data_IF_825444359532
#
_entry.id   IF_825444359532
#
_cell.length_a   1.000
_cell.length_b   1.000
_cell.length_c   1.000
_cell.angle_alpha   90.00
_cell.angle_beta   90.00
_cell.angle_gamma   90.00
#
_symmetry.space_group_name_H-M   'P 1'
#
loop_
_entity.id
_entity.type
_entity.pdbx_description
1 polymer ?
#
# COMPACT_ATOMS: atom_id res chain seq x y z
N UNK A 1 1.04 -4.61 32.70
CA UNK A 1 1.65 -5.06 31.09
C UNK A 1 2.88 -3.67 30.70
N UNK A 2 3.87 -4.04 31.39
CA UNK A 2 5.28 -3.40 31.20
C UNK A 2 5.35 -2.65 30.02
N UNK A 3 5.49 -1.23 30.25
CA UNK A 3 6.22 -0.05 29.47
C UNK A 3 7.23 -0.18 29.06
N UNK A 4 7.36 -0.92 27.67
CA UNK A 4 8.88 -0.68 27.20
C UNK A 4 9.13 0.33 26.26
N UNK A 5 10.81 1.12 26.10
CA UNK A 5 11.15 1.66 25.53
C UNK A 5 12.09 1.69 24.34
N UNK A 6 12.27 1.34 22.87
CA UNK A 6 12.97 0.97 22.18
C UNK A 6 13.57 2.46 21.23
N UNK A 7 14.58 2.56 20.89
CA UNK A 7 15.21 3.46 20.04
C UNK A 7 15.93 2.93 18.87
N UNK A 8 15.30 3.41 17.66
CA UNK A 8 16.11 3.21 16.51
C UNK A 8 16.80 4.55 15.98
N UNK A 9 17.47 4.52 14.80
CA UNK A 9 18.03 5.67 13.83
C UNK A 9 17.99 5.51 13.05
N UNK A 10 17.02 7.07 12.30
CA UNK A 10 16.79 7.32 11.27
C UNK A 10 18.06 7.45 10.66
N UNK A 11 17.98 7.49 9.36
CA UNK A 11 18.85 8.50 8.47
C UNK A 11 18.51 10.24 8.08
N UNK A 12 19.31 11.26 8.53
CA UNK A 12 18.84 12.40 8.48
C UNK A 12 18.08 12.60 7.10
N UNK A 13 18.50 12.11 6.17
CA UNK A 13 17.61 12.31 4.85
C UNK A 13 16.53 11.72 3.81
N UNK A 14 16.58 10.99 5.36
CA UNK A 14 14.87 9.97 4.95
C UNK A 14 13.56 10.46 6.18
N UNK A 15 14.43 11.34 7.04
CA UNK A 15 13.38 11.57 7.94
C UNK A 15 11.82 12.02 7.53
N UNK A 16 12.33 13.57 6.91
CA UNK A 16 11.39 14.34 6.32
C UNK A 16 10.01 13.56 5.60
N UNK A 17 10.87 12.58 5.00
CA UNK A 17 9.73 11.76 3.73
C UNK A 17 9.01 10.44 4.67
N UNK A 18 9.57 10.03 5.70
CA UNK A 18 9.21 8.94 6.15
C UNK A 18 7.81 9.58 7.54
N UNK A 19 8.48 11.06 7.85
CA UNK A 19 7.30 11.74 9.03
C UNK A 19 6.47 12.29 8.26
N UNK A 20 6.41 12.42 7.19
CA UNK A 20 5.06 13.20 6.27
C UNK A 20 5.39 14.90 6.58
N UNK A 21 4.34 15.42 6.04
CA UNK A 21 4.37 16.57 6.70
C UNK A 21 3.74 17.13 7.87
N UNK A 22 4.01 17.78 8.70
CA UNK A 22 3.64 17.92 9.91
C UNK A 22 3.35 16.58 10.63
N UNK A 23 4.32 15.98 10.63
CA UNK A 23 4.29 14.21 10.81
C UNK A 23 2.89 13.77 11.07
N UNK A 24 2.33 14.07 10.01
CA UNK A 24 0.97 12.49 9.54
C UNK A 24 1.29 11.70 9.44
N UNK A 25 2.13 11.04 9.53
CA UNK A 25 2.78 9.85 9.04
C UNK A 25 2.94 8.86 10.51
N UNK A 26 3.74 9.35 11.16
CA UNK A 26 3.98 9.12 12.70
C UNK A 26 2.92 9.25 13.42
N UNK A 27 2.01 10.30 13.43
CA UNK A 27 0.52 9.82 13.95
C UNK A 27 -0.31 9.71 13.73
N UNK A 28 -0.44 9.46 12.52
CA UNK A 28 -0.77 7.47 11.75
C UNK A 28 -1.00 6.39 12.78
N UNK A 29 0.57 5.79 13.03
CA UNK A 29 1.44 5.28 13.28
C UNK A 29 0.77 5.00 14.72
N UNK A 30 1.20 6.15 15.35
CA UNK A 30 0.95 5.73 16.79
C UNK A 30 -0.41 5.79 17.13
N UNK A 31 -1.48 6.25 16.51
CA UNK A 31 -2.54 6.01 16.79
C UNK A 31 -3.34 4.52 16.68
N UNK A 32 -2.65 3.59 15.39
CA UNK A 32 -3.00 2.93 15.45
C UNK A 32 -2.22 1.58 16.02
N UNK A 33 -1.19 1.62 16.61
CA UNK A 33 -0.42 0.54 17.29
C UNK A 33 -0.30 1.21 18.86
N UNK A 34 -1.23 2.24 19.17
CA UNK A 34 -1.38 2.93 20.69
C UNK A 34 0.28 2.94 21.18
N UNK A 35 1.21 3.29 20.59
CA UNK A 35 2.29 3.74 20.90
C UNK A 35 2.96 5.29 20.84
N UNK A 36 3.63 5.92 21.79
CA UNK A 36 4.97 6.90 21.56
C UNK A 36 5.88 7.11 21.04
N UNK A 37 5.85 7.97 20.04
CA UNK A 37 7.24 8.25 19.38
C UNK A 37 7.84 9.56 19.38
N UNK A 38 8.89 9.98 19.58
CA UNK A 38 10.03 10.94 20.19
C UNK A 38 11.10 10.98 19.00
N UNK A 39 11.08 11.62 18.38
CA UNK A 39 12.38 12.03 17.16
C UNK A 39 13.49 13.15 17.89
N UNK A 40 14.47 13.23 18.02
CA UNK A 40 15.90 13.61 18.45
C UNK A 40 16.67 13.45 17.85
N UNK A 41 17.13 14.74 17.30
CA UNK A 41 18.35 14.80 15.53
C UNK A 41 18.11 13.47 14.82
N UNK A 42 18.78 12.49 14.83
CA UNK A 42 18.29 10.58 13.91
C UNK A 42 18.27 9.93 14.88
N UNK A 43 17.87 10.05 16.53
CA UNK A 43 17.28 9.02 17.55
C UNK A 43 15.47 9.04 17.34
N UNK A 44 14.83 8.34 16.99
CA UNK A 44 14.16 8.02 17.16
C UNK A 44 13.54 7.16 18.28
N UNK A 45 12.80 7.25 19.31
CA UNK A 45 12.22 6.83 20.50
C UNK A 45 10.87 6.53 20.65
N UNK A 46 10.63 5.62 20.74
CA UNK A 46 9.13 4.16 20.71
C UNK A 46 8.66 3.75 22.25
N UNK A 47 7.51 4.40 22.41
CA UNK A 47 7.26 3.97 24.05
C UNK A 47 5.98 3.32 23.77
N UNK A 48 5.84 2.30 24.54
CA UNK A 48 4.04 1.62 24.57
C UNK A 48 4.66 0.05 25.30
N UNK A 49 3.28 -0.62 24.61
CA UNK A 49 3.13 -1.99 24.92
C UNK A 49 4.48 -2.90 24.12
N UNK A 50 5.16 -3.72 24.41
CA UNK A 50 6.10 -4.48 23.74
C UNK A 50 6.09 -4.61 22.35
N UNK A 51 4.77 -5.52 22.69
CA UNK A 51 4.21 -5.50 20.95
C UNK A 51 4.13 -4.87 20.26
N UNK A 52 3.02 -3.86 20.28
CA UNK A 52 3.08 -2.62 19.77
C UNK A 52 4.12 -2.26 19.00
N UNK A 53 5.37 -1.78 20.38
CA UNK A 53 6.29 -1.06 19.77
C UNK A 53 7.39 -1.60 18.68
N UNK A 54 7.29 -3.36 19.08
CA UNK A 54 8.36 -4.24 18.00
C UNK A 54 7.36 -4.36 16.27
N UNK A 55 5.89 -3.71 16.38
CA UNK A 55 5.49 -3.77 15.36
C UNK A 55 5.81 -1.88 14.61
N UNK A 56 5.64 -1.27 15.22
CA UNK A 56 6.24 -0.02 15.27
C UNK A 56 7.34 0.11 14.95
N UNK A 57 8.55 -0.28 15.38
CA UNK A 57 9.95 -0.51 14.22
C UNK A 57 9.97 -0.94 13.57
N UNK A 58 9.33 -2.06 13.14
CA UNK A 58 9.10 -2.88 11.68
C UNK A 58 8.42 -2.10 10.77
N UNK A 59 7.62 -0.96 11.15
CA UNK A 59 7.02 -0.26 10.05
C UNK A 59 7.82 0.90 9.72
N UNK A 60 7.81 1.47 10.69
CA UNK A 60 9.25 2.62 10.64
C UNK A 60 10.82 2.13 9.35
N UNK A 61 10.97 1.17 9.76
CA UNK A 61 11.93 0.37 8.98
C UNK A 61 11.87 -0.09 8.03
N UNK A 62 10.65 -0.31 7.56
CA UNK A 62 10.01 -0.91 5.98
C UNK A 62 9.81 0.85 5.34
N UNK A 63 9.33 1.44 5.72
CA UNK A 63 9.38 2.97 5.18
C UNK A 63 10.47 3.96 4.88
N UNK A 64 11.37 3.23 6.04
CA UNK A 64 13.01 4.00 5.45
C UNK A 64 13.82 3.11 4.13
N UNK A 65 13.07 1.60 4.44
CA UNK A 65 13.97 0.79 3.07
C UNK A 65 13.25 1.83 1.87
N UNK A 66 11.67 1.83 1.57
CA UNK A 66 11.08 2.45 0.91
C UNK A 66 11.61 4.17 0.72
N UNK A 67 12.24 4.54 1.55
CA UNK A 67 12.69 6.21 1.34
C UNK A 67 14.27 6.18 0.75
N UNK A 68 14.96 5.37 1.54
CA UNK A 68 16.33 4.73 0.40
C UNK A 68 16.68 4.45 -0.54
N UNK A 69 15.94 4.23 -1.11
CA UNK A 69 14.96 3.74 -2.32
C UNK A 69 14.92 4.93 -3.60
N UNK A 70 14.63 5.85 -3.18
CA UNK A 70 14.08 7.00 -3.67
C UNK A 70 12.72 7.16 -3.48
N UNK A 71 11.99 6.52 -2.86
CA UNK A 71 10.29 6.49 -3.32
C UNK A 71 9.80 7.77 -1.97
N UNK A 72 9.17 8.58 -2.51
CA UNK A 72 8.28 9.46 -1.78
C UNK A 72 7.36 8.60 -1.17
N UNK A 73 7.25 8.72 0.29
CA UNK A 73 6.47 7.93 1.45
C UNK A 73 4.87 9.07 1.18
N UNK A 74 4.18 7.94 0.57
CA UNK A 74 2.54 8.67 0.78
C UNK A 74 1.88 7.63 2.03
N UNK A 75 0.63 7.76 1.74
CA UNK A 75 -0.24 7.80 3.02
C UNK A 75 -0.62 6.24 3.00
N UNK A 76 -0.34 5.89 1.67
CA UNK A 76 -0.73 4.49 1.09
C UNK A 76 0.31 3.73 1.36
N UNK A 77 1.33 3.84 1.60
CA UNK A 77 2.75 2.92 1.72
C UNK A 77 3.17 3.09 3.57
N UNK A 78 1.73 4.11 4.12
CA UNK A 78 2.02 3.81 5.19
C UNK A 78 1.30 3.09 6.36
N UNK A 79 -0.56 3.10 5.34
CA UNK A 79 -1.14 2.24 5.88
C UNK A 79 -0.83 0.62 5.22
N UNK A 80 -0.06 0.99 4.10
CA UNK A 80 0.20 -1.20 3.75
C UNK A 80 1.38 -1.07 4.73
N UNK A 81 1.88 -0.94 5.38
CA UNK A 81 3.18 -0.90 6.27
C UNK A 81 2.48 -1.54 7.46
N UNK A 82 1.63 -0.54 8.01
CA UNK A 82 0.73 -1.04 8.83
C UNK A 82 0.00 -2.72 8.86
N UNK A 83 -0.34 -2.22 8.12
CA UNK A 83 -1.25 -3.92 7.29
C UNK A 83 0.02 -5.46 7.79
N UNK A 84 0.92 -4.77 6.83
CA UNK A 84 1.96 -5.79 6.74
C UNK A 84 2.82 -5.86 8.55
N UNK A 85 2.53 -5.51 9.12
CA UNK A 85 2.75 -5.38 10.67
C UNK A 85 2.30 -6.22 11.55
N UNK A 86 0.66 -6.48 10.66
CA UNK A 86 -0.67 -7.23 11.25
C UNK A 86 0.05 -8.64 10.99
N UNK A 87 0.31 -9.05 9.89
CA UNK A 87 0.02 -10.18 9.07
C UNK A 87 2.06 -10.59 9.02
N UNK A 88 2.30 -11.40 9.99
CA UNK A 88 3.65 -11.64 10.18
C UNK A 88 4.00 -12.59 8.78
N UNK A 89 5.24 -11.51 8.11
CA UNK A 89 5.67 -12.10 6.78
C UNK A 89 6.80 -11.29 6.11
N UNK A 90 7.92 -12.00 7.30
CA UNK A 90 9.25 -11.78 6.46
C UNK A 90 9.48 -12.12 5.32
N UNK A 91 10.47 -11.29 4.23
CA UNK A 91 10.83 -12.18 3.49
C UNK A 91 9.80 -12.10 1.99
N UNK A 92 10.06 -10.77 1.52
CA UNK A 92 10.38 -10.58 0.42
C UNK A 92 10.42 -9.03 -0.90
N UNK A 93 11.24 -8.36 -0.04
CA UNK A 93 11.23 -6.50 0.02
C UNK A 93 12.43 -6.52 -1.51
N UNK A 94 13.16 -8.00 -1.59
CA UNK A 94 13.80 -7.43 -2.91
C UNK A 94 13.81 -6.86 -4.11
N UNK A 95 12.95 -7.55 -4.45
CA UNK A 95 12.41 -7.82 -6.67
C UNK A 95 11.36 -7.06 -6.94
N UNK A 96 10.88 -5.94 -5.83
CA UNK A 96 9.58 -5.04 -6.47
C UNK A 96 9.70 -4.28 -7.66
N UNK A 97 11.08 -3.71 -7.52
CA UNK A 97 11.49 -2.49 -8.92
C UNK A 97 12.07 -3.31 -10.22
N UNK A 98 11.75 -4.24 -10.54
CA UNK A 98 11.79 -4.26 -11.89
C UNK A 98 10.51 -4.77 -12.59
N UNK A 99 9.12 -4.42 -12.07
CA UNK A 99 7.84 -5.14 -12.67
C UNK A 99 7.14 -4.15 -13.26
N UNK A 100 8.00 -3.16 -14.07
CA UNK A 100 7.37 -1.87 -14.60
C UNK A 100 6.09 -2.31 -15.68
N UNK A 101 4.67 -2.41 -16.00
CA UNK A 101 3.85 -2.75 -16.73
C UNK A 101 4.09 -1.81 -17.81
N UNK A 102 3.20 -0.74 -17.53
CA UNK A 102 3.41 0.38 -18.65
C UNK A 102 3.59 1.93 -17.99
N UNK A 103 3.94 2.95 -18.37
CA UNK A 103 4.02 3.81 -18.57
C UNK A 103 2.68 4.53 -18.55
N UNK A 104 2.47 6.02 -17.62
CA UNK A 104 1.43 6.64 -18.01
C UNK A 104 1.38 8.00 -19.05
N UNK A 105 0.46 8.83 -19.48
CA UNK A 105 0.47 9.62 -20.57
C UNK A 105 1.97 10.57 -20.39
N UNK A 106 1.93 11.01 -18.76
CA UNK A 106 2.82 11.59 -18.43
C UNK A 106 4.09 11.17 -18.29
N UNK A 107 4.50 9.77 -18.50
CA UNK A 107 5.97 9.33 -18.48
C UNK A 107 6.50 8.29 -17.14
N UNK A 108 5.28 8.52 -16.13
CA UNK A 108 5.08 7.76 -14.96
C UNK A 108 5.19 6.26 -15.21
N UNK A 109 5.72 5.40 -14.58
CA UNK A 109 5.78 4.53 -14.18
C UNK A 109 4.78 3.82 -13.69
N UNK A 110 4.05 2.79 -14.03
CA UNK A 110 3.11 2.22 -13.35
C UNK A 110 3.84 0.29 -13.20
N UNK A 111 3.62 0.39 -11.90
CA UNK A 111 4.47 -0.84 -11.09
C UNK A 111 3.42 -1.18 -10.08
N UNK A 112 4.15 -2.45 -9.46
CA UNK A 112 3.57 -2.92 -8.07
C UNK A 112 4.22 -2.22 -7.09
N UNK A 113 3.98 -1.67 -5.99
CA UNK A 113 4.10 -0.97 -4.86
C UNK A 113 3.89 -1.91 -3.40
N UNK A 114 3.64 -3.12 -4.20
CA UNK A 114 3.74 -3.81 -2.60
C UNK A 114 3.84 -5.16 -2.75
N UNK A 115 3.80 -6.42 -1.95
CA UNK A 115 4.23 -7.66 -2.47
C UNK A 115 2.76 -8.47 -3.07
N UNK A 116 1.57 -7.94 -2.26
CA UNK A 116 0.31 -8.05 -2.79
C UNK A 116 -0.20 -8.00 -3.62
N UNK A 117 0.26 -6.36 -4.34
CA UNK A 117 -0.19 -6.06 -5.69
C UNK A 117 1.14 -6.90 -6.54
N UNK A 118 2.02 -7.52 -6.60
CA UNK A 118 3.08 -8.31 -7.50
C UNK A 118 2.72 -9.90 -7.64
N UNK A 119 2.01 -10.49 -6.08
CA UNK A 119 1.30 -11.48 -6.28
C UNK A 119 -0.08 -11.29 -7.31
N UNK A 120 -0.73 -10.37 -7.02
CA UNK A 120 -1.77 -10.13 -8.06
C UNK A 120 -1.64 -10.04 -9.47
N UNK A 121 -0.72 -8.97 -9.70
CA UNK A 121 -0.19 -9.15 -11.03
C UNK A 121 0.15 -10.21 -11.72
N UNK A 122 0.77 -11.30 -10.89
CA UNK A 122 1.58 -12.27 -11.48
C UNK A 122 0.19 -13.56 -11.44
N UNK A 123 -0.67 -13.35 -10.66
CA UNK A 123 -1.93 -14.12 -10.88
C UNK A 123 -2.50 -13.85 -12.09
N UNK A 124 -2.77 -12.50 -12.68
CA UNK A 124 -3.16 -11.69 -14.00
C UNK A 124 -2.46 -13.28 -15.00
N UNK A 125 -0.63 -13.25 -14.95
CA UNK A 125 -0.39 -13.98 -15.91
C UNK A 125 -0.72 -14.89 -16.24
N UNK A 126 -0.87 -15.69 -14.77
CA UNK A 126 -0.80 -17.19 -14.54
C UNK A 126 -2.33 -17.67 -14.79
N UNK A 127 -3.27 -17.56 -14.45
CA UNK A 127 -4.58 -17.17 -14.53
C UNK A 127 -5.59 -16.96 -15.36
N UNK A 128 -6.70 -17.96 -15.85
CA UNK A 128 -7.99 -17.00 -16.94
C UNK A 128 -8.56 -16.12 -16.25
N UNK A 129 -8.68 -16.53 -15.03
CA UNK A 129 -9.60 -15.95 -13.93
C UNK A 129 -9.01 -15.40 -12.76
N UNK A 130 -8.91 -13.97 -12.39
CA UNK A 130 -8.36 -13.66 -10.83
C UNK A 130 -9.37 -12.30 -10.18
N UNK A 131 -9.88 -13.15 -8.82
CA UNK A 131 -10.68 -12.28 -8.31
C UNK A 131 -9.54 -11.69 -7.26
N UNK A 132 -9.56 -9.85 -7.45
CA UNK A 132 -8.80 -9.10 -6.85
C UNK A 132 -10.16 -8.30 -5.64
N UNK A 133 -9.47 -9.04 -4.28
CA UNK A 133 -10.47 -8.70 -2.89
C UNK A 133 -9.46 -7.55 -2.51
N UNK A 134 -9.68 -6.90 -1.15
CA UNK A 134 -9.30 -5.89 -0.82
C UNK A 134 -9.48 -4.62 -0.21
N UNK A 135 -8.98 -3.48 0.26
CA UNK A 135 -9.54 -2.20 0.91
C UNK A 135 -9.64 -1.46 -0.42
N UNK A 136 -10.15 -0.44 -0.67
CA UNK A 136 -10.25 0.77 -1.52
C UNK A 136 -8.60 1.28 -1.47
N UNK A 137 -7.97 1.84 -2.66
CA UNK A 137 -7.07 2.72 -3.04
C UNK A 137 -5.65 1.45 -2.77
N UNK A 138 -5.81 -0.12 -2.94
CA UNK A 138 -5.09 -1.01 -2.92
C UNK A 138 -4.65 -1.35 -3.71
N UNK A 139 -4.83 -0.46 -5.13
CA UNK A 139 -4.61 -1.00 -6.56
C UNK A 139 -5.55 -1.73 -7.93
N UNK A 140 -5.96 -2.27 -6.83
CA UNK A 140 -7.03 -3.89 -7.71
C UNK A 140 -7.28 -3.56 -9.19
N UNK A 141 -8.37 -2.31 -9.22
CA UNK A 141 -8.66 -2.05 -10.32
C UNK A 141 -7.54 -1.20 -11.17
N UNK A 142 -6.74 -0.76 -10.66
CA UNK A 142 -5.85 0.33 -11.40
C UNK A 142 -4.69 -0.69 -12.13
N UNK A 143 -4.21 -1.81 -11.11
CA UNK A 143 -3.45 -2.91 -11.93
C UNK A 143 -3.79 -3.69 -13.30
N UNK A 144 -4.92 -3.84 -12.91
CA UNK A 144 -5.56 -4.72 -13.88
C UNK A 144 -5.99 -3.80 -15.30
N UNK A 145 -6.43 -3.04 -15.26
CA UNK A 145 -6.23 -2.27 -16.37
C UNK A 145 -4.83 -1.70 -16.89
N UNK A 146 -4.17 -1.51 -16.44
CA UNK A 146 -2.78 -1.54 -16.27
C UNK A 146 -2.28 -2.30 -17.46
N UNK A 147 -2.52 -4.10 -16.55
CA UNK A 147 -2.29 -4.89 -17.49
C UNK A 147 -3.17 -5.75 -18.66
N UNK A 148 -4.37 -4.48 -18.99
CA UNK A 148 -5.55 -4.83 -19.93
C UNK A 148 -5.20 -4.06 -21.02
N UNK A 149 -4.56 -2.92 -21.19
CA UNK A 149 -4.04 -1.70 -21.47
C UNK A 149 -2.94 -2.16 -21.77
N UNK A 150 -2.16 -2.80 -21.66
CA UNK A 150 -1.25 -3.65 -21.74
C UNK A 150 -0.91 -4.48 -23.11
N UNK A 151 -1.84 -5.56 -22.47
CA UNK A 151 -2.27 -6.82 -23.21
C UNK A 151 -2.52 -6.29 -24.89
N UNK A 152 -4.02 -4.83 -24.42
CA UNK A 152 -4.08 -4.47 -25.99
C UNK A 152 -3.40 -3.65 -27.16
N UNK A 153 -2.39 -3.50 -26.43
CA UNK A 153 -1.46 -2.21 -26.69
C UNK A 153 -0.67 -3.66 -27.79
N UNK A 154 -0.32 -4.65 -26.97
CA UNK A 154 0.95 -5.66 -27.72
C UNK A 154 -0.19 -6.42 -28.98
N UNK A 155 -1.14 -5.73 -29.24
CA UNK A 155 -2.11 -6.65 -29.69
C UNK A 155 -2.55 -8.78 -29.38
N UNK A 156 -2.59 -8.41 -27.82
CA UNK A 156 -2.92 -9.74 -27.50
C UNK A 156 -4.42 -10.02 -27.17
N UNK A 157 -5.05 -9.00 -27.34
CA UNK A 157 -6.52 -8.83 -27.22
C UNK A 157 -6.83 -8.16 -28.07
N UNK A 158 -8.32 -8.29 -28.78
CA UNK A 158 -8.76 -7.19 -29.51
C UNK A 158 -10.32 -6.42 -28.79
N UNK A 159 -10.14 -6.00 -27.36
CA UNK A 159 -11.35 -5.53 -27.05
C UNK A 159 -10.85 -5.34 -25.35
N UNK A 160 -11.03 -4.19 -24.93
CA UNK A 160 -11.06 -4.41 -23.48
C UNK A 160 -12.81 -3.98 -23.11
N UNK A 161 -13.31 -4.82 -21.97
CA UNK A 161 -14.75 -4.60 -21.65
C UNK A 161 -14.71 -4.31 -20.04
N UNK A 162 -15.44 -3.28 -19.87
CA UNK A 162 -14.88 -2.61 -18.55
C UNK A 162 -16.39 -2.16 -18.06
N UNK A 163 -16.96 -3.28 -16.70
CA UNK A 163 -18.31 -3.44 -16.44
C UNK A 163 -18.35 -2.81 -14.80
N UNK A 164 -19.25 -2.28 -14.16
CA UNK A 164 -19.55 -1.81 -12.52
C UNK A 164 -21.27 -2.01 -12.73
N UNK A 165 -21.45 -2.71 -11.59
CA UNK A 165 -22.65 -2.78 -11.05
C UNK A 165 -23.24 -1.74 -11.03
N UNK A 166 -24.84 -1.19 -11.17
CA UNK A 166 -25.83 0.03 -11.38
C UNK A 166 -26.05 0.43 -9.77
N UNK A 167 -25.40 -0.18 -8.89
CA UNK A 167 -25.68 0.54 -7.66
C UNK A 167 -24.15 0.15 -6.64
N UNK A 168 -23.59 1.26 -5.68
CA UNK A 168 -22.91 1.95 -5.21
C UNK A 168 -23.49 1.12 -3.82
N UNK A 169 -22.37 0.63 -3.33
CA UNK A 169 -22.69 0.25 -1.72
C UNK A 169 -22.71 1.91 -0.88
N UNK A 170 -24.23 1.15 -0.14
CA UNK A 170 -24.52 2.43 0.77
C UNK A 170 -26.03 3.23 -0.27
N UNK A 171 -26.19 3.34 -1.57
CA UNK A 171 -27.23 3.46 -2.25
C UNK A 171 -28.26 2.85 -2.28
N UNK A 172 -29.99 3.26 -1.30
CA UNK A 172 -30.79 2.31 -1.97
C UNK A 172 -31.36 2.88 -3.34
N UNK A 173 -31.52 1.46 -4.13
CA UNK A 173 -32.19 1.33 -5.33
C UNK A 173 -33.51 2.55 -5.24
N UNK A 174 -33.29 3.68 -6.21
CA UNK A 174 -34.74 3.98 -6.43
C UNK A 174 -35.10 3.26 -7.53
N UNK A 175 -36.26 2.84 -7.56
CA UNK A 175 -37.20 2.08 -7.84
C UNK A 175 -36.96 1.32 -9.17
N UNK A 176 -36.53 0.44 -9.38
CA UNK A 176 -36.50 0.04 -11.13
C UNK A 176 -38.27 0.09 -11.44
N UNK A 177 -38.65 0.39 -12.71
CA UNK A 177 -39.65 0.31 -13.61
C UNK A 177 -39.68 -1.34 -13.67
N UNK A 178 -40.57 -1.79 -12.92
CA UNK A 178 -41.41 -2.80 -12.46
C UNK A 178 -41.39 -3.39 -11.97
N UNK A 179 -40.51 -2.99 -10.37
CA UNK A 179 -40.94 -3.34 -8.79
C UNK A 179 -42.46 -3.36 -8.53
N UNK A 180 -43.13 -4.86 -8.98
CA UNK A 180 -44.17 -5.02 -8.49
C UNK A 180 -44.71 -4.61 -7.21
N UNK A 181 -45.85 -4.19 -6.99
CA UNK A 181 -46.23 -3.70 -5.27
C UNK A 181 -46.94 -5.23 -4.33
#
# INVERSE_FOLDING_TARGET
MSACEKSIMIPADCIANVFGQFDTHVKRIERTLNVTMVLRDTQLKIMGEETFVNKAIEVIESLVGLAKRGNTITEQNVNYALSLSEEHHSDTVVELDKDVICHTVNGKPVKAKTIGQRQYLNAIDKHMIVFGVGPAGTGKTYLAMAKAITAFKNDEVNRIILTRPAIEAGEKLGFLPGDLQ
#
